data_IF_282806845688
#
_entry.id   IF_282806845688
#
_cell.length_a   1.000
_cell.length_b   1.000
_cell.length_c   1.000
_cell.angle_alpha   90.00
_cell.angle_beta   90.00
_cell.angle_gamma   90.00
#
_symmetry.space_group_name_H-M   'P 1'
#
loop_
_entity.id
_entity.type
_entity.pdbx_description
1 polymer ?
#
# COMPACT_ATOMS: atom_id res chain seq x y z
N UNK A 1 35.10 -31.97 -0.16
CA UNK A 1 34.75 -30.58 1.03
C UNK A 1 33.57 -29.83 0.01
N UNK A 2 32.32 -30.24 0.21
CA UNK A 2 31.01 -29.61 -0.04
C UNK A 2 31.10 -28.30 -0.04
N UNK A 3 30.86 -27.15 -0.88
CA UNK A 3 31.07 -26.34 -0.31
C UNK A 3 29.41 -25.59 -0.58
N UNK A 4 28.75 -25.47 0.66
CA UNK A 4 27.49 -24.82 0.50
C UNK A 4 27.47 -23.66 0.87
N UNK A 5 28.37 -22.59 0.75
CA UNK A 5 28.45 -21.34 1.42
C UNK A 5 27.80 -20.34 0.28
N UNK A 6 27.66 -20.16 -1.05
CA UNK A 6 26.66 -18.85 -1.21
C UNK A 6 25.54 -19.25 -1.48
N UNK A 7 25.01 -20.64 -1.69
CA UNK A 7 23.40 -20.56 -2.10
C UNK A 7 22.08 -20.38 -1.10
N UNK A 8 22.82 -21.11 0.43
CA UNK A 8 22.31 -20.72 1.57
C UNK A 8 21.72 -19.09 1.92
N UNK A 9 23.15 -18.41 1.67
CA UNK A 9 22.76 -16.70 1.95
C UNK A 9 21.91 -16.23 1.23
N UNK A 10 21.67 -17.07 -0.69
CA UNK A 10 20.91 -16.39 -1.59
C UNK A 10 19.41 -16.35 -1.15
N UNK A 11 19.01 -17.47 -0.60
CA UNK A 11 18.20 -18.01 -0.69
C UNK A 11 17.17 -17.39 0.60
N UNK A 12 18.15 -17.05 2.24
CA UNK A 12 17.63 -16.02 3.17
C UNK A 12 17.30 -14.60 2.81
N UNK A 13 18.10 -13.94 1.56
CA UNK A 13 17.52 -13.05 0.86
C UNK A 13 16.66 -13.00 0.50
N UNK A 14 16.39 -14.01 -0.26
CA UNK A 14 15.28 -13.98 -1.62
C UNK A 14 13.94 -14.31 0.09
N UNK A 15 13.96 -14.98 0.62
CA UNK A 15 12.72 -15.24 1.76
C UNK A 15 12.32 -14.01 2.48
N UNK A 16 13.45 -12.76 2.90
CA UNK A 16 12.97 -11.71 3.36
C UNK A 16 12.46 -10.97 2.38
N UNK A 17 13.46 -11.13 1.00
CA UNK A 17 12.69 -9.30 0.10
C UNK A 17 10.78 -10.25 -0.35
N UNK A 18 10.74 -11.61 -0.51
CA UNK A 18 8.53 -11.81 -0.10
C UNK A 18 8.14 -11.65 0.83
N UNK A 19 9.19 -11.83 2.28
CA UNK A 19 8.36 -11.27 3.37
C UNK A 19 8.36 -10.03 3.41
N UNK A 20 8.92 -8.87 2.97
CA UNK A 20 8.58 -7.20 3.22
C UNK A 20 7.57 -6.88 1.72
N UNK A 21 7.44 -7.82 0.73
CA UNK A 21 6.54 -7.66 -0.11
C UNK A 21 5.43 -8.23 0.16
N UNK A 22 5.02 -8.95 0.62
CA UNK A 22 3.67 -9.59 1.24
C UNK A 22 3.09 -8.34 2.86
N UNK A 23 4.17 -7.73 3.76
CA UNK A 23 3.37 -6.85 4.66
C UNK A 23 3.51 -5.22 3.83
N UNK A 24 3.46 -4.84 2.37
CA UNK A 24 2.95 -3.83 1.73
C UNK A 24 2.07 -3.13 1.67
N UNK A 25 1.57 -4.55 1.22
CA UNK A 25 -0.16 -4.56 -0.54
C UNK A 25 -1.22 -4.16 0.90
N UNK A 26 -1.33 -4.60 2.10
CA UNK A 26 -2.93 -4.32 2.78
C UNK A 26 -2.76 -3.52 3.44
N UNK A 27 -2.74 -2.18 3.10
CA UNK A 27 -3.39 -1.13 3.51
C UNK A 27 -4.82 -1.77 3.24
N UNK A 28 -5.78 -2.18 4.19
CA UNK A 28 -6.95 -2.47 4.34
C UNK A 28 -7.58 -0.30 4.36
N UNK A 29 -7.90 -0.09 2.69
CA UNK A 29 -8.72 1.17 2.67
C UNK A 29 -9.69 1.23 3.44
N UNK A 30 -9.29 1.25 4.79
CA UNK A 30 -11.32 1.54 5.72
C UNK A 30 -12.43 2.18 5.14
N UNK A 31 -12.72 1.75 4.08
CA UNK A 31 -13.75 2.56 3.16
C UNK A 31 -14.89 3.52 3.87
N UNK A 32 -13.91 4.31 4.93
CA UNK A 32 -15.29 4.94 5.32
C UNK A 32 -16.50 5.00 4.18
N UNK A 33 -17.92 5.04 4.24
CA UNK A 33 -19.00 4.97 3.37
C UNK A 33 -18.30 6.38 2.91
N UNK A 34 -17.79 7.18 3.14
CA UNK A 34 -17.86 8.54 2.65
C UNK A 34 -16.56 9.46 3.74
N UNK A 35 -16.13 10.21 2.57
CA UNK A 35 -14.79 11.17 3.32
C UNK A 35 -15.13 12.03 3.90
N UNK A 36 -14.96 12.73 5.33
CA UNK A 36 -15.18 13.78 5.61
C UNK A 36 -14.81 15.08 6.00
N UNK A 37 -13.43 14.95 5.67
CA UNK A 37 -12.29 15.62 5.75
C UNK A 37 -11.37 15.36 4.29
N UNK A 38 -10.90 16.51 3.67
CA UNK A 38 -9.93 16.07 2.77
C UNK A 38 -8.51 16.27 3.25
N UNK A 39 -7.41 15.39 2.79
CA UNK A 39 -6.10 16.45 2.51
C UNK A 39 -5.42 16.71 2.17
N UNK A 40 -4.15 18.02 1.80
CA UNK A 40 -3.64 18.44 1.06
C UNK A 40 -2.05 17.95 1.12
N UNK A 41 -2.06 17.02 1.45
CA UNK A 41 -0.85 16.09 0.99
C UNK A 41 -0.66 15.98 -0.07
N UNK A 42 0.43 15.98 -0.74
CA UNK A 42 1.15 15.36 -1.87
C UNK A 42 1.37 14.29 -2.27
N UNK A 43 0.72 13.16 -3.09
CA UNK A 43 0.86 11.64 -3.40
C UNK A 43 1.63 12.02 -4.34
N UNK A 44 2.82 11.23 -3.78
CA UNK A 44 4.65 11.20 -4.89
C UNK A 44 4.48 9.77 -5.01
N UNK A 45 3.40 9.02 -5.05
CA UNK A 45 3.26 7.49 -5.27
C UNK A 45 2.00 7.74 -6.96
N UNK A 46 2.65 6.88 -7.93
CA UNK A 46 1.24 6.61 -8.68
C UNK A 46 -0.14 5.88 -8.88
N UNK A 47 -0.94 7.14 -9.44
CA UNK A 47 -2.66 6.93 -8.62
C UNK A 47 -2.90 5.99 -9.94
N UNK A 48 -3.74 4.78 -9.50
CA UNK A 48 -4.01 3.64 -10.39
C UNK A 48 -5.34 3.35 -10.82
N UNK A 49 -6.45 4.52 -9.84
CA UNK A 49 -7.80 4.56 -9.49
C UNK A 49 -8.01 5.89 -8.69
N UNK A 50 -9.65 6.10 -8.91
CA UNK A 50 -9.65 7.38 -8.19
C UNK A 50 -11.60 7.31 -8.88
N UNK A 51 -12.20 7.68 -7.13
CA UNK A 51 -13.35 8.24 -6.86
C UNK A 51 -13.90 9.00 -6.70
N UNK A 52 -15.05 9.70 -7.31
CA UNK A 52 -15.29 11.03 -7.52
C UNK A 52 -16.31 11.11 -6.26
N UNK A 53 -16.29 11.56 -4.95
CA UNK A 53 -17.29 12.36 -4.04
C UNK A 53 -17.72 13.38 -4.01
N UNK A 54 -19.32 13.27 -4.03
CA UNK A 54 -19.85 14.62 -4.10
C UNK A 54 -20.29 14.59 -2.73
N UNK A 55 -20.72 16.09 -2.50
CA UNK A 55 -20.86 15.93 -0.31
C UNK A 55 -22.35 16.15 -0.87
N UNK A 56 -22.76 15.00 0.53
CA UNK A 56 -24.00 14.28 0.98
C UNK A 56 -23.64 14.51 2.58
N UNK A 57 -24.72 14.55 3.39
CA UNK A 57 -25.10 15.13 4.59
C UNK A 57 -23.58 15.59 5.57
N UNK A 58 -22.77 14.42 5.88
CA UNK A 58 -21.82 14.91 6.77
C UNK A 58 -19.98 14.46 5.95
N UNK A 59 -20.66 14.14 4.66
CA UNK A 59 -19.39 13.81 3.73
C UNK A 59 -19.23 14.99 3.06
N UNK A 60 -17.96 15.18 2.83
CA UNK A 60 -17.31 16.61 1.82
C UNK A 60 -17.18 16.20 0.45
N UNK A 61 -16.71 16.89 -0.41
CA UNK A 61 -16.14 17.16 -1.83
C UNK A 61 -15.01 16.28 -1.36
N UNK A 62 -14.36 15.05 -2.24
CA UNK A 62 -12.87 14.36 -2.41
C UNK A 62 -13.08 13.84 -3.50
N UNK A 63 -11.63 13.34 -3.66
CA UNK A 63 -11.02 12.62 -4.86
C UNK A 63 -10.59 11.35 -4.00
N UNK A 64 -11.42 10.32 -4.04
CA UNK A 64 -10.35 8.79 -3.15
C UNK A 64 -10.07 8.16 -3.87
#
# INVERSE_FOLDING_TARGET
MTTCGPVTKSLLLLAVVVALTVQGSAADWKVSACCTKVSTQQITETIVDFMVQHRNNHCVNAIM
#
